data_IF_432402686535
#
_entry.id   IF_432402686535
#
_cell.length_a   1.000
_cell.length_b   1.000
_cell.length_c   1.000
_cell.angle_alpha   90.00
_cell.angle_beta   90.00
_cell.angle_gamma   90.00
#
_symmetry.space_group_name_H-M   'P 1'
#
loop_
_entity.id
_entity.type
_entity.pdbx_description
1 polymer ?
#
# COMPACT_ATOMS: atom_id res chain seq x y z
N UNK A 1 -24.43 26.13 28.99
CA UNK A 1 -23.52 25.05 29.64
C UNK A 1 -23.82 23.45 29.51
N UNK A 2 -22.91 22.93 28.67
CA UNK A 2 -21.78 23.17 28.00
C UNK A 2 -21.24 21.99 26.85
N UNK A 3 -21.04 22.63 25.55
CA UNK A 3 -20.26 21.85 24.69
C UNK A 3 -19.66 21.17 24.86
N UNK A 4 -19.26 19.69 24.85
CA UNK A 4 -18.02 19.04 24.72
C UNK A 4 -17.99 18.62 23.19
N UNK A 5 -16.89 18.78 22.62
CA UNK A 5 -15.68 18.91 22.33
C UNK A 5 -15.20 17.34 22.64
N UNK A 6 -14.64 16.48 21.85
CA UNK A 6 -14.09 16.78 20.44
C UNK A 6 -13.45 15.22 19.85
N UNK A 7 -13.71 15.23 18.49
CA UNK A 7 -12.99 14.14 18.16
C UNK A 7 -11.44 14.08 18.79
N UNK A 8 -10.67 12.74 18.62
CA UNK A 8 -9.56 12.51 18.87
C UNK A 8 -8.58 11.15 19.68
N UNK A 9 -8.90 10.51 19.18
CA UNK A 9 -8.00 9.10 19.82
C UNK A 9 -7.63 8.32 18.79
N UNK A 10 -6.62 9.04 17.94
CA UNK A 10 -5.53 8.07 17.32
C UNK A 10 -5.14 7.06 18.34
N UNK A 11 -5.62 6.26 18.37
CA UNK A 11 -4.84 4.88 19.16
C UNK A 11 -4.14 4.09 18.38
N UNK A 12 -2.49 4.74 18.05
CA UNK A 12 -1.30 4.37 17.97
C UNK A 12 -1.21 3.26 19.50
N UNK A 13 -1.98 2.10 18.62
CA UNK A 13 -1.80 0.69 19.28
C UNK A 13 -0.29 -0.23 18.49
N UNK A 14 0.56 -0.09 18.91
CA UNK A 14 1.42 -1.00 18.26
C UNK A 14 1.53 -2.46 19.58
N UNK A 15 0.57 -2.97 19.90
CA UNK A 15 0.26 -4.29 20.42
C UNK A 15 0.45 -5.68 19.10
N UNK A 16 2.02 -5.60 19.09
CA UNK A 16 2.64 -6.88 18.38
C UNK A 16 2.56 -8.33 19.10
N UNK A 17 1.43 -8.93 18.57
CA UNK A 17 0.81 -10.40 18.70
C UNK A 17 -0.41 -10.45 18.51
N UNK A 18 -1.50 -10.02 17.70
CA UNK A 18 -2.80 -10.83 17.66
C UNK A 18 -2.53 -11.63 16.35
N UNK A 19 -2.12 -12.59 16.04
CA UNK A 19 -1.88 -14.01 15.49
C UNK A 19 -3.32 -13.77 14.24
N UNK A 20 -2.79 -13.36 12.95
CA UNK A 20 -3.03 -13.84 11.91
C UNK A 20 -4.48 -13.97 11.29
N UNK A 21 -5.63 -14.19 11.78
CA UNK A 21 -6.86 -14.41 11.26
C UNK A 21 -8.37 -13.46 12.37
N UNK A 22 -7.49 -12.82 13.17
CA UNK A 22 -9.01 -12.13 13.80
C UNK A 22 -8.91 -10.96 13.26
N UNK A 23 -7.97 -9.90 12.52
CA UNK A 23 -8.19 -8.74 11.69
C UNK A 23 -8.83 -9.04 10.97
N UNK A 24 -8.48 -9.92 9.78
CA UNK A 24 -9.32 -9.65 8.43
C UNK A 24 -11.05 -9.99 8.88
N UNK A 25 -11.52 -10.38 9.79
CA UNK A 25 -12.54 -10.66 10.33
C UNK A 25 -13.45 -9.92 10.92
N UNK A 26 -12.80 -8.85 11.49
CA UNK A 26 -13.39 -7.56 12.05
C UNK A 26 -13.05 -6.44 10.78
N UNK A 27 -12.24 -6.10 9.67
CA UNK A 27 -11.85 -5.07 8.99
C UNK A 27 -12.77 -5.16 7.58
N UNK A 28 -13.68 -6.53 7.94
CA UNK A 28 -14.65 -6.44 6.07
C UNK A 28 -15.36 -5.41 6.43
N UNK A 29 -15.92 -5.14 6.85
CA UNK A 29 -16.80 -2.92 6.49
C UNK A 29 -15.89 -2.23 5.12
N UNK A 30 -16.78 -2.45 4.29
CA UNK A 30 -16.24 -2.55 2.73
C UNK A 30 -15.76 -0.72 2.60
N UNK A 31 -15.55 0.27 3.02
CA UNK A 31 -14.43 1.04 3.18
C UNK A 31 -12.68 0.91 3.48
N UNK A 32 -12.55 -0.08 3.99
CA UNK A 32 -11.29 -0.37 4.66
C UNK A 32 -10.43 -0.82 3.76
N UNK A 33 -9.51 -0.62 3.09
CA UNK A 33 -8.17 -0.63 2.23
C UNK A 33 -8.84 -0.36 0.66
N UNK A 34 -9.80 0.06 0.97
CA UNK A 34 -10.08 1.26 -0.77
C UNK A 34 -9.07 2.08 -1.04
N UNK A 35 -9.03 2.42 -2.09
CA UNK A 35 -8.30 3.41 -2.67
C UNK A 35 -8.13 5.11 -2.02
N UNK A 36 -9.48 5.41 -1.51
CA UNK A 36 -9.54 6.71 -1.05
C UNK A 36 -9.33 6.65 0.71
N UNK A 37 -9.40 5.55 1.47
CA UNK A 37 -9.25 4.80 2.67
C UNK A 37 -7.23 5.31 2.26
N UNK A 38 -6.75 4.39 1.51
CA UNK A 38 -5.39 4.58 1.67
C UNK A 38 -4.61 6.21 0.97
N UNK A 39 -5.57 6.69 0.09
CA UNK A 39 -4.66 8.01 -0.05
C UNK A 39 -4.67 8.73 1.20
N UNK A 40 -6.14 8.59 1.92
CA UNK A 40 -5.98 9.38 3.44
C UNK A 40 -4.89 9.61 4.26
N UNK A 41 -4.26 8.62 4.38
CA UNK A 41 -2.71 7.97 5.49
C UNK A 41 -2.26 8.46 5.05
N UNK A 42 -1.36 8.58 6.31
CA UNK A 42 0.06 9.22 6.43
C UNK A 42 1.19 8.22 6.03
N UNK A 43 2.56 7.93 5.40
CA UNK A 43 3.36 7.36 4.97
C UNK A 43 3.49 6.13 5.89
N UNK A 44 3.76 6.60 7.42
CA UNK A 44 3.85 5.61 8.25
C UNK A 44 2.91 4.88 8.65
N UNK A 45 1.25 5.64 8.50
CA UNK A 45 0.14 4.83 8.66
C UNK A 45 0.29 3.66 7.76
N UNK A 46 0.36 3.84 6.92
CA UNK A 46 0.30 2.77 5.53
C UNK A 46 1.19 1.93 5.60
N UNK A 47 2.35 2.18 5.59
CA UNK A 47 3.25 0.93 6.13
C UNK A 47 3.24 -0.14 7.16
N UNK A 48 2.71 0.32 8.77
CA UNK A 48 2.16 0.31 9.38
C UNK A 48 1.22 -0.71 9.35
N UNK A 49 0.12 0.12 8.17
CA UNK A 49 -1.33 -1.32 8.34
C UNK A 49 -0.66 -2.43 7.06
N UNK A 50 0.00 -1.48 6.06
CA UNK A 50 0.59 -2.98 5.28
C UNK A 50 1.59 -4.28 5.70
N UNK A 51 2.24 -3.72 6.75
CA UNK A 51 2.85 -4.90 7.53
C UNK A 51 2.02 -6.14 8.33
N UNK A 52 0.86 -5.22 8.60
CA UNK A 52 -0.37 -6.15 9.30
C UNK A 52 -0.74 -7.14 8.41
N UNK A 53 -1.24 -6.63 7.43
CA UNK A 53 -1.89 -7.47 5.94
C UNK A 53 -1.02 -8.75 5.89
N UNK A 54 0.72 -8.26 5.65
CA UNK A 54 1.49 -8.64 5.01
C UNK A 54 1.99 -10.48 6.54
N UNK A 55 1.39 -9.74 7.62
CA UNK A 55 1.35 -11.03 8.83
C UNK A 55 0.57 -12.07 8.41
N UNK A 56 -0.70 -11.16 8.27
CA UNK A 56 -1.72 -12.06 8.12
C UNK A 56 -1.69 -13.06 6.68
N UNK A 57 -1.15 -12.36 5.40
CA UNK A 57 -0.54 -14.01 4.73
C UNK A 57 0.44 -14.36 4.83
N UNK A 58 1.16 -13.87 5.40
CA UNK A 58 2.16 -15.37 6.01
C UNK A 58 1.37 -16.28 6.82
N UNK A 59 0.52 -15.77 7.54
CA UNK A 59 -0.66 -17.13 8.54
C UNK A 59 -1.45 -17.50 7.91
N UNK A 60 -1.55 -17.01 6.37
CA UNK A 60 -2.93 -17.71 5.89
C UNK A 60 -2.75 -18.92 5.48
N UNK A 61 -1.39 -19.69 6.01
CA UNK A 61 -0.76 -21.25 4.87
C UNK A 61 -1.92 -22.38 4.54
N UNK A 62 -3.37 -22.20 5.00
CA UNK A 62 -4.07 -23.54 4.65
C UNK A 62 -5.12 -22.66 3.87
N UNK A 63 -5.20 -21.32 4.00
CA UNK A 63 -6.96 -20.86 3.39
C UNK A 63 -6.24 -20.23 2.08
N UNK A 64 -5.66 -20.74 0.89
CA UNK A 64 -6.00 -19.93 0.07
C UNK A 64 -6.66 -18.90 -0.99
N UNK A 65 -8.05 -19.05 -0.81
CA UNK A 65 -8.61 -18.38 -1.21
C UNK A 65 -8.51 -16.60 -0.22
N UNK A 66 -8.14 -16.90 1.36
CA UNK A 66 -8.09 -15.67 1.98
C UNK A 66 -6.58 -15.36 1.51
N UNK A 67 -5.68 -16.12 1.12
CA UNK A 67 -3.94 -15.61 1.13
C UNK A 67 -4.61 -14.62 -0.33
N UNK A 68 -5.25 -15.08 -1.61
CA UNK A 68 -5.08 -14.20 -2.83
C UNK A 68 -5.95 -13.06 -2.43
N UNK A 69 -7.11 -13.06 -1.71
CA UNK A 69 -7.85 -11.57 -1.28
C UNK A 69 -6.77 -10.43 -0.42
N UNK A 70 -5.49 -10.95 0.59
CA UNK A 70 -4.50 -10.23 1.18
C UNK A 70 -3.85 -9.96 0.18
N UNK A 71 -3.24 -10.97 -0.23
CA UNK A 71 -2.23 -10.93 -1.69
C UNK A 71 -2.95 -9.52 -2.50
N UNK A 72 -4.28 -9.46 -2.92
CA UNK A 72 -4.72 -8.20 -3.58
C UNK A 72 -4.59 -6.95 -2.88
N UNK A 73 -4.79 -7.31 -1.74
CA UNK A 73 -4.57 -5.74 -0.92
C UNK A 73 -3.61 -5.26 -0.39
N UNK A 74 -2.23 -6.29 -0.66
CA UNK A 74 -0.88 -6.26 -0.62
C UNK A 74 -0.74 -5.16 -1.96
N UNK A 75 -0.60 -5.71 -2.93
CA UNK A 75 -0.97 -5.34 -4.16
C UNK A 75 -0.90 -3.39 -4.05
N UNK A 76 -2.28 -3.15 -3.46
CA UNK A 76 -3.03 -2.10 -3.55
C UNK A 76 -2.00 -0.81 -2.62
N UNK A 77 -1.50 -1.18 -1.97
CA UNK A 77 -0.73 -0.74 -0.61
C UNK A 77 0.66 -0.16 -1.44
N UNK A 78 1.52 -1.45 -1.95
CA UNK A 78 3.10 -1.23 -3.03
C UNK A 78 2.25 -0.22 -3.89
N UNK A 79 1.03 -0.39 -4.78
CA UNK A 79 0.21 0.49 -5.73
C UNK A 79 0.58 1.82 -5.40
N UNK A 80 -0.35 2.17 -4.14
CA UNK A 80 -0.14 3.67 -3.70
C UNK A 80 1.22 4.31 -3.24
N UNK A 81 1.92 3.35 -2.91
CA UNK A 81 3.36 3.65 -2.01
C UNK A 81 4.03 4.10 -3.38
N UNK A 82 4.30 3.40 -4.20
CA UNK A 82 4.73 3.65 -5.70
C UNK A 82 4.32 5.05 -6.45
N UNK A 83 3.06 4.93 -6.28
CA UNK A 83 2.83 6.31 -6.95
C UNK A 83 2.83 7.24 -6.06
N UNK A 84 3.14 7.76 -4.74
CA UNK A 84 3.48 8.75 -3.80
C UNK A 84 5.30 8.88 -3.95
N UNK A 85 5.92 7.75 -4.09
CA UNK A 85 7.63 7.65 -4.10
C UNK A 85 7.55 8.21 -6.14
N UNK A 86 6.84 7.85 -6.75
CA UNK A 86 7.11 8.59 -8.44
C UNK A 86 6.42 9.84 -8.58
N UNK A 87 5.78 10.45 -7.89
CA UNK A 87 5.19 11.48 -8.34
C UNK A 87 4.93 13.03 -8.15
N UNK A 88 6.61 12.76 -8.06
CA UNK A 88 7.09 14.19 -8.55
C UNK A 88 8.90 13.62 -9.33
N UNK A 89 9.04 12.41 -9.80
CA UNK A 89 10.14 11.43 -10.30
C UNK A 89 9.76 11.85 -12.10
N UNK A 90 10.65 12.66 -12.59
CA UNK A 90 10.71 12.48 -14.33
C UNK A 90 10.72 11.79 -14.25
N UNK A 91 10.16 10.92 -15.81
CA UNK A 91 10.00 9.90 -16.21
C UNK A 91 11.43 10.09 -16.77
N UNK A 92 12.03 9.41 -16.87
CA UNK A 92 13.38 8.95 -17.46
C UNK A 92 12.85 8.19 -19.21
N UNK A 93 13.46 9.62 -19.51
CA UNK A 93 13.46 9.58 -21.17
C UNK A 93 14.53 8.80 -21.56
N UNK A 94 14.24 7.75 -22.07
CA UNK A 94 15.30 7.04 -23.01
C UNK A 94 15.68 7.65 -24.13
N UNK A 95 16.75 7.90 -23.97
CA UNK A 95 17.94 8.67 -25.29
C UNK A 95 16.92 8.34 -26.53
N UNK A 96 16.43 9.14 -27.04
CA UNK A 96 16.02 8.41 -28.49
C UNK A 96 16.78 8.13 -29.18
N UNK A 97 16.75 6.65 -29.54
CA UNK A 97 17.41 5.77 -30.83
C UNK A 97 17.34 6.77 -31.72
N UNK A 98 18.98 6.98 -32.67
CA UNK A 98 19.09 7.31 -33.78
C UNK A 98 18.74 6.04 -34.69
N UNK A 99 18.55 6.45 -35.84
CA UNK A 99 17.67 5.44 -36.99
C UNK A 99 19.10 4.49 -37.11
N UNK A 100 20.31 4.19 -36.71
CA UNK A 100 21.34 3.26 -36.63
C UNK A 100 21.39 2.73 -35.08
N UNK A 101 20.50 3.03 -34.09
CA UNK A 101 20.57 2.83 -33.07
C UNK A 101 21.86 2.87 -31.99
N UNK A 102 22.16 2.63 -30.71
CA UNK A 102 22.96 3.13 -29.80
C UNK A 102 24.47 3.25 -30.07
N UNK A 103 24.75 2.53 -30.90
CA UNK A 103 26.19 2.51 -31.47
C UNK A 103 26.82 2.63 -32.64
N UNK A 104 26.03 3.84 -33.73
CA UNK A 104 26.23 3.49 -34.73
C UNK A 104 25.99 5.14 -34.83
N UNK A 105 27.19 5.81 -35.26
CA UNK A 105 26.91 7.19 -35.71
C UNK A 105 26.34 7.71 -36.75
N UNK A 106 25.56 8.82 -37.35
CA UNK A 106 24.85 8.96 -38.29
C UNK A 106 25.86 9.74 -39.21
N UNK A 107 26.67 9.67 -39.33
CA UNK A 107 27.73 9.70 -40.50
C UNK A 107 27.61 8.82 -42.03
N UNK A 108 26.46 9.41 -42.32
CA UNK A 108 27.29 10.03 -43.85
C UNK A 108 26.04 10.81 -44.91
#
# INVERSE_FOLDING_TARGET
MDKKKGIGVITGLCAIAIVGTKLFKFLSGEEKYSNDWMESLSDEELESEREKVRQDWCSAEKDFSMAVKLESILNQFDKEMSKRAWKDKKEYGYPKHGEHGWYLSEDD
#
